data_IF_207281743674
#
_entry.id   IF_207281743674
#
_cell.length_a   1.000
_cell.length_b   1.000
_cell.length_c   1.000
_cell.angle_alpha   90.00
_cell.angle_beta   90.00
_cell.angle_gamma   90.00
#
_symmetry.space_group_name_H-M   'P 1'
#
loop_
_entity.id
_entity.type
_entity.pdbx_description
1 polymer ?
#
# COMPACT_ATOMS: atom_id res chain seq x y z
N UNK A 1 -2.09 4.39 3.45
CA UNK A 1 -0.99 4.49 3.06
C UNK A 1 -1.09 4.85 1.01
N UNK A 2 -0.91 5.44 0.42
CA UNK A 2 -1.38 5.06 -1.14
C UNK A 2 0.26 5.57 -1.96
N UNK A 3 0.59 4.11 -2.37
CA UNK A 3 1.70 3.68 -3.09
C UNK A 3 1.16 3.88 -4.63
N UNK A 4 2.20 4.29 -5.14
CA UNK A 4 1.76 4.49 -6.43
C UNK A 4 3.00 4.30 -7.54
N UNK A 5 3.08 2.82 -8.61
CA UNK A 5 4.27 2.73 -9.46
C UNK A 5 4.23 3.67 -10.45
N UNK A 6 5.59 4.08 -11.30
CA UNK A 6 5.83 4.91 -12.21
C UNK A 6 6.99 4.36 -12.79
N UNK A 7 6.96 4.37 -14.18
CA UNK A 7 8.19 4.10 -14.85
C UNK A 7 8.70 5.49 -15.42
N UNK A 8 9.87 5.97 -15.25
CA UNK A 8 10.50 7.10 -16.01
C UNK A 8 11.41 5.86 -16.81
N UNK A 9 12.37 7.03 -17.29
CA UNK A 9 13.55 6.27 -18.34
C UNK A 9 14.66 5.81 -17.44
N UNK A 10 14.55 6.36 -16.32
CA UNK A 10 15.66 6.24 -15.54
C UNK A 10 15.57 4.96 -14.37
N UNK A 11 14.16 4.65 -14.54
CA UNK A 11 14.47 3.30 -13.91
C UNK A 11 12.56 3.52 -13.48
N UNK A 12 12.72 2.72 -12.29
CA UNK A 12 10.90 2.15 -11.35
C UNK A 12 10.82 3.11 -10.54
N UNK A 13 9.78 4.16 -10.77
CA UNK A 13 9.56 4.93 -8.94
C UNK A 13 8.63 4.64 -8.03
N UNK A 14 8.88 3.74 -6.82
CA UNK A 14 8.05 3.26 -6.10
C UNK A 14 7.73 4.31 -4.69
N UNK A 15 7.10 4.93 -5.16
CA UNK A 15 5.93 6.54 -4.45
C UNK A 15 4.72 5.96 -3.11
N UNK A 16 5.47 6.88 -2.42
CA UNK A 16 4.14 6.80 -1.33
C UNK A 16 3.76 7.85 -1.10
N UNK A 17 2.77 8.57 -0.78
CA UNK A 17 2.06 10.04 -0.77
C UNK A 17 1.88 10.37 1.03
N UNK A 18 2.27 11.33 2.08
CA UNK A 18 2.06 11.25 3.17
C UNK A 18 1.46 12.47 3.14
N UNK A 19 0.37 12.73 3.80
CA UNK A 19 -0.55 14.18 4.38
C UNK A 19 -0.10 14.74 5.40
N UNK A 20 1.20 13.92 6.22
CA UNK A 20 1.22 14.83 7.76
C UNK A 20 1.48 16.15 7.53
N UNK A 21 1.66 16.85 8.89
CA UNK A 21 1.66 18.18 9.24
C UNK A 21 2.74 18.23 10.52
N UNK A 22 3.26 19.34 10.25
CA UNK A 22 3.85 19.28 11.72
C UNK A 22 5.76 19.08 11.33
N UNK A 23 6.24 18.75 12.29
CA UNK A 23 7.53 18.32 12.71
C UNK A 23 7.83 16.88 12.58
N UNK A 24 8.48 16.41 11.48
CA UNK A 24 8.19 14.89 11.64
C UNK A 24 10.01 14.25 11.57
N UNK A 25 10.70 13.74 12.54
CA UNK A 25 11.33 13.15 12.79
C UNK A 25 11.65 12.00 13.54
N UNK A 26 12.89 11.19 12.58
CA UNK A 26 13.56 9.86 13.46
C UNK A 26 13.84 9.87 14.47
N UNK A 27 13.60 8.63 15.54
CA UNK A 27 13.60 8.89 16.92
C UNK A 27 14.58 7.52 16.94
N UNK A 28 13.72 6.11 16.10
CA UNK A 28 14.91 5.09 16.19
C UNK A 28 14.97 4.58 15.11
N UNK A 29 15.27 3.24 14.41
CA UNK A 29 15.53 3.11 13.68
C UNK A 29 13.84 2.13 13.05
N UNK A 30 13.21 1.96 13.79
CA UNK A 30 11.69 1.42 13.82
C UNK A 30 10.55 2.27 13.79
N UNK A 31 10.65 3.63 14.19
CA UNK A 31 9.66 4.41 14.41
C UNK A 31 10.09 5.98 13.77
N UNK A 32 8.93 6.63 13.71
CA UNK A 32 8.80 8.35 13.53
C UNK A 32 7.99 9.08 14.32
N UNK A 33 8.16 9.91 14.60
CA UNK A 33 7.80 10.77 15.47
C UNK A 33 6.93 11.93 14.27
N UNK A 34 5.48 12.13 14.39
CA UNK A 34 4.87 13.47 13.75
C UNK A 34 4.21 14.45 14.88
N UNK A 35 4.85 15.14 15.38
CA UNK A 35 4.52 16.11 16.00
C UNK A 35 4.09 17.49 15.29
N UNK A 36 2.57 17.69 15.70
CA UNK A 36 1.94 18.65 15.25
C UNK A 36 1.49 19.58 16.65
N UNK A 37 2.14 20.92 16.48
CA UNK A 37 1.86 21.71 16.88
C UNK A 37 -0.12 22.84 16.94
N UNK A 38 -0.94 22.65 17.86
CA UNK A 38 -1.85 23.20 17.88
C UNK A 38 -1.80 24.30 18.92
N UNK A 39 -2.89 25.49 18.84
CA UNK A 39 -2.84 26.81 19.31
C UNK A 39 -3.03 26.01 21.03
N UNK A 40 -3.37 25.06 21.68
CA UNK A 40 -3.62 24.68 23.00
C UNK A 40 -3.05 23.64 23.28
N UNK A 41 -2.12 22.39 22.36
CA UNK A 41 -1.42 21.30 22.90
C UNK A 41 -0.88 20.54 21.83
N UNK A 42 0.19 19.62 22.08
CA UNK A 42 1.18 19.55 21.34
C UNK A 42 0.47 18.10 21.34
N UNK A 43 0.70 17.52 19.82
CA UNK A 43 0.08 16.14 19.69
C UNK A 43 0.92 15.35 19.10
N UNK A 44 1.56 13.99 19.75
CA UNK A 44 2.87 13.58 19.02
C UNK A 44 2.57 11.96 18.73
N UNK A 45 2.71 11.88 17.28
CA UNK A 45 1.70 10.77 16.80
C UNK A 45 3.51 9.57 16.56
N UNK A 46 3.25 7.99 17.17
CA UNK A 46 4.39 7.55 16.26
C UNK A 46 4.19 6.25 15.19
N UNK A 47 4.42 6.65 14.72
CA UNK A 47 4.17 5.94 13.26
C UNK A 47 5.50 5.56 12.81
N UNK A 48 5.30 3.95 12.25
CA UNK A 48 6.34 3.41 11.40
C UNK A 48 7.38 4.04 10.75
N UNK A 49 8.66 3.49 10.85
CA UNK A 49 9.59 4.06 9.67
C UNK A 49 8.98 3.65 8.29
N UNK A 50 8.58 5.25 7.91
CA UNK A 50 8.12 4.67 5.84
C UNK A 50 9.33 4.57 4.83
N UNK A 51 10.57 5.15 5.43
CA UNK A 51 11.79 4.97 4.56
C UNK A 51 11.76 3.46 4.71
N UNK A 52 11.81 2.75 5.52
CA UNK A 52 11.83 1.13 5.89
C UNK A 52 11.17 0.68 5.49
N UNK A 53 9.80 1.06 5.31
CA UNK A 53 8.21 0.74 4.51
C UNK A 53 8.68 0.77 2.68
N UNK A 54 8.96 1.99 2.40
CA UNK A 54 8.73 1.80 0.64
C UNK A 54 9.72 1.00 0.44
N UNK A 55 10.70 1.03 0.92
CA UNK A 55 12.42 0.36 0.73
C UNK A 55 12.05 -1.23 0.45
N UNK A 56 11.47 -1.83 1.33
CA UNK A 56 10.75 -2.98 1.26
C UNK A 56 9.76 -2.72 -0.17
N UNK A 57 8.81 -1.94 -0.09
CA UNK A 57 7.99 -2.39 -1.18
C UNK A 57 8.44 -2.35 -2.56
N UNK A 58 10.01 -1.38 -2.87
CA UNK A 58 10.70 -1.31 -3.87
C UNK A 58 11.56 -2.52 -4.05
N UNK A 59 12.09 -3.21 -2.83
CA UNK A 59 12.51 -4.78 -3.02
C UNK A 59 11.58 -6.12 -3.13
N UNK A 60 10.25 -5.59 -3.08
CA UNK A 60 8.87 -6.64 -3.34
C UNK A 60 8.74 -6.70 -5.04
N UNK A 61 9.02 -5.32 -5.29
CA UNK A 61 8.30 -5.21 -6.85
C UNK A 61 9.72 -5.79 -7.71
N UNK A 62 10.60 -5.54 -7.15
CA UNK A 62 12.12 -5.91 -7.91
C UNK A 62 11.93 -7.39 -8.24
N UNK A 63 11.91 -8.32 -6.90
CA UNK A 63 11.60 -9.58 -6.78
C UNK A 63 10.24 -10.06 -7.80
N UNK A 64 9.09 -9.51 -7.76
CA UNK A 64 8.67 -9.79 -8.60
C UNK A 64 8.57 -9.48 -9.97
N UNK A 65 8.80 -8.27 -10.35
CA UNK A 65 9.52 -8.29 -11.95
C UNK A 65 10.24 -9.13 -12.05
N UNK A 66 11.14 -9.77 -11.61
CA UNK A 66 12.41 -10.91 -11.69
C UNK A 66 11.80 -12.20 -11.86
N UNK A 67 10.60 -12.46 -10.82
CA UNK A 67 9.60 -13.75 -11.25
C UNK A 67 9.18 -13.47 -12.72
N UNK A 68 8.54 -12.11 -13.11
CA UNK A 68 7.93 -12.46 -14.25
C UNK A 68 9.00 -12.16 -15.52
N UNK A 69 10.26 -12.63 -15.47
CA UNK A 69 11.40 -12.81 -16.29
C UNK A 69 11.86 -11.78 -16.55
N UNK A 70 11.41 -10.39 -16.27
CA UNK A 70 12.02 -9.40 -16.44
C UNK A 70 13.40 -9.16 -15.52
N UNK A 71 14.50 -9.23 -15.55
CA UNK A 71 16.00 -8.93 -14.97
C UNK A 71 16.23 -7.14 -15.27
N UNK A 72 16.01 -6.24 -14.51
CA UNK A 72 16.00 -4.82 -14.29
C UNK A 72 16.98 -4.94 -12.70
N UNK A 73 18.21 -4.11 -12.91
CA UNK A 73 18.70 -4.00 -11.48
C UNK A 73 18.00 -3.35 -10.72
N UNK A 74 18.45 -3.88 -9.41
CA UNK A 74 18.12 -3.49 -8.39
C UNK A 74 18.14 -1.90 -7.60
N UNK A 75 19.13 -0.91 -8.30
CA UNK A 75 19.46 0.12 -8.34
C UNK A 75 18.58 1.13 -9.39
N UNK A 76 17.86 0.25 -10.32
CA UNK A 76 17.00 1.31 -11.13
C UNK A 76 15.32 1.27 -10.41
N UNK A 77 15.06 1.00 -9.16
CA UNK A 77 14.02 0.84 -8.18
C UNK A 77 14.88 1.54 -6.99
N UNK A 78 13.23 2.86 -7.31
CA UNK A 78 13.93 4.32 -6.77
C UNK A 78 12.53 4.11 -5.58
N UNK A 79 12.84 3.87 -4.51
CA UNK A 79 11.64 4.41 -3.38
C UNK A 79 11.41 5.93 -2.97
N UNK A 80 10.01 6.48 -3.27
CA UNK A 80 10.33 7.35 -3.11
C UNK A 80 9.22 8.22 -1.86
N UNK A 81 9.00 9.07 -1.01
CA UNK A 81 8.22 9.44 -0.27
C UNK A 81 7.71 10.80 -0.20
N UNK A 82 6.55 11.40 -0.74
CA UNK A 82 5.97 12.70 -0.90
C UNK A 82 5.37 13.04 -0.17
N UNK A 83 6.21 14.35 0.70
CA UNK A 83 4.97 14.90 1.60
C UNK A 83 4.14 16.06 0.49
N UNK A 84 2.95 15.86 1.22
CA UNK A 84 2.00 17.19 0.66
C UNK A 84 1.44 18.01 0.87
N UNK A 85 1.94 18.54 2.49
CA UNK A 85 1.46 19.51 3.21
C UNK A 85 2.40 20.62 3.64
N UNK A 86 2.43 21.57 3.08
CA UNK A 86 3.38 23.07 3.59
C UNK A 86 3.97 22.88 4.53
N UNK A 87 3.20 22.40 5.65
CA UNK A 87 3.27 22.63 6.96
C UNK A 87 4.09 21.13 7.82
N UNK A 88 4.68 20.53 6.45
CA UNK A 88 5.38 19.48 7.24
C UNK A 88 6.65 19.59 7.01
N UNK A 89 7.91 19.71 8.43
CA UNK A 89 9.08 20.09 8.35
C UNK A 89 9.54 18.93 8.69
N UNK A 90 10.33 18.25 7.78
CA UNK A 90 11.50 17.25 8.28
C UNK A 90 12.61 17.12 9.22
N UNK A 91 12.92 16.88 10.26
CA UNK A 91 14.34 17.14 10.84
C UNK A 91 15.55 16.95 9.36
N UNK A 92 16.66 17.31 10.45
CA UNK A 92 17.56 17.38 9.78
C UNK A 92 18.42 16.33 8.90
N UNK A 93 18.10 15.25 9.98
CA UNK A 93 18.64 13.71 9.92
C UNK A 93 17.78 13.17 8.59
N UNK A 94 16.22 13.33 8.51
CA UNK A 94 15.52 13.03 7.37
C UNK A 94 15.61 13.87 6.28
N UNK A 95 15.81 14.86 5.89
CA UNK A 95 15.96 15.73 5.02
C UNK A 95 17.55 15.49 4.37
N UNK A 96 18.18 14.89 4.90
CA UNK A 96 19.15 14.39 3.96
C UNK A 96 19.47 13.13 3.03
N UNK A 97 17.95 12.39 3.16
CA UNK A 97 17.73 11.27 2.78
C UNK A 97 16.94 11.14 1.34
N UNK A 98 17.72 11.53 -0.03
CA UNK A 98 17.02 11.64 -1.19
C UNK A 98 16.03 10.77 -1.33
N UNK A 99 15.52 9.66 -0.83
CA UNK A 99 14.17 8.81 -0.92
C UNK A 99 13.44 10.08 -0.40
N UNK A 100 13.12 11.01 0.26
CA UNK A 100 12.01 12.18 1.23
C UNK A 100 11.96 13.25 0.29
N UNK A 101 11.04 13.37 -0.26
CA UNK A 101 10.49 14.52 -1.25
C UNK A 101 9.76 15.50 -0.34
N UNK A 102 10.23 16.99 0.19
CA UNK A 102 9.50 17.80 0.48
C UNK A 102 8.93 18.08 0.29
N UNK A 103 7.61 19.26 0.61
CA UNK A 103 6.20 19.73 -0.27
C UNK A 103 7.07 21.14 -1.32
N UNK A 104 7.87 21.52 -0.84
CA UNK A 104 8.43 22.79 -1.68
C UNK A 104 9.48 22.02 -2.78
N UNK A 105 9.47 20.58 -2.97
CA UNK A 105 10.74 19.48 -3.71
C UNK A 105 9.20 18.98 -5.06
N UNK A 106 8.29 18.98 -4.44
CA UNK A 106 7.38 18.16 -5.46
C UNK A 106 7.24 18.67 -6.69
N UNK A 107 6.68 19.65 -6.72
CA UNK A 107 7.13 20.01 -8.22
C UNK A 107 7.99 19.72 -9.19
N UNK A 108 9.13 20.08 -8.54
CA UNK A 108 10.66 19.76 -9.63
C UNK A 108 10.40 18.20 -9.47
N UNK A 109 10.46 17.42 -8.61
CA UNK A 109 10.17 15.69 -8.86
C UNK A 109 9.75 15.65 -9.61
N UNK A 110 8.09 15.86 -9.53
CA UNK A 110 7.08 15.67 -10.64
C UNK A 110 7.75 16.08 -12.66
N UNK A 111 8.47 17.33 -12.36
CA UNK A 111 9.21 17.43 -13.77
C UNK A 111 10.20 17.00 -14.05
N UNK A 112 11.20 16.38 -13.06
CA UNK A 112 11.88 15.33 -13.17
C UNK A 112 11.58 13.92 -14.10
N UNK A 113 10.37 13.49 -13.38
CA UNK A 113 9.82 12.50 -13.85
C UNK A 113 8.56 12.30 -15.48
N UNK A 114 8.62 13.95 -15.40
CA UNK A 114 8.41 14.23 -17.45
C UNK A 114 8.99 14.33 -17.99
N UNK A 115 9.95 15.08 -17.50
CA UNK A 115 11.25 15.53 -18.69
C UNK A 115 12.31 14.25 -19.37
N UNK A 116 12.33 13.44 -18.00
CA UNK A 116 12.70 12.08 -18.42
C UNK A 116 12.06 11.39 -19.49
N UNK A 117 10.58 11.15 -19.79
CA UNK A 117 9.52 10.62 -20.45
C UNK A 117 10.19 11.59 -22.03
N UNK A 118 10.27 12.48 -21.96
CA UNK A 118 10.56 13.64 -23.15
C UNK A 118 11.92 13.63 -23.89
N UNK A 119 13.24 13.58 -22.87
CA UNK A 119 14.56 13.65 -23.47
C UNK A 119 15.38 11.79 -23.83
N UNK A 120 13.64 10.94 -23.76
CA UNK A 120 14.17 9.73 -24.25
C UNK A 120 13.65 8.95 -25.29
N UNK A 121 12.89 9.81 -25.48
CA UNK A 121 12.04 9.04 -27.00
C UNK A 121 13.01 9.11 -28.60
N UNK A 122 14.43 9.77 -28.32
CA UNK A 122 15.59 9.79 -29.59
C UNK A 122 16.25 8.72 -29.53
N UNK A 123 16.09 8.08 -28.25
CA UNK A 123 17.30 7.20 -27.82
C UNK A 123 17.31 5.64 -27.76
N UNK A 124 16.45 5.51 -29.00
CA UNK A 124 16.46 4.31 -29.49
C UNK A 124 17.37 3.74 -29.80
N UNK A 125 18.55 3.85 -29.78
CA UNK A 125 19.86 3.08 -29.72
C UNK A 125 21.31 2.82 -28.87
N UNK A 126 20.71 3.38 -27.86
CA UNK A 126 21.70 3.16 -26.74
C UNK A 126 21.03 2.31 -25.98
N UNK A 127 22.08 1.20 -25.71
CA UNK A 127 21.55 -0.07 -25.43
C UNK A 127 21.97 -0.27 -23.47
N UNK A 128 21.03 -0.26 -22.87
CA UNK A 128 20.99 -0.21 -21.48
C UNK A 128 21.87 -0.34 -20.76
N UNK A 129 22.80 -1.21 -21.11
CA UNK A 129 23.95 -1.47 -19.99
C UNK A 129 25.20 -0.07 -19.97
N UNK A 130 25.14 0.72 -20.98
CA UNK A 130 26.23 2.05 -20.83
C UNK A 130 25.46 2.89 -20.45
N UNK A 131 23.87 3.17 -20.57
CA UNK A 131 23.09 4.15 -20.01
C UNK A 131 22.79 4.57 -18.87
N UNK A 132 22.54 3.10 -18.34
CA UNK A 132 22.25 3.20 -16.79
C UNK A 132 20.65 3.09 -17.09
N UNK A 133 20.36 3.36 -17.84
CA UNK A 133 18.58 3.56 -18.23
C UNK A 133 17.98 2.23 -18.60
N UNK A 134 16.79 1.69 -18.41
CA UNK A 134 15.98 0.83 -18.72
C UNK A 134 15.76 1.02 -20.43
N UNK A 135 16.00 -0.06 -21.13
CA UNK A 135 15.62 -0.14 -22.61
C UNK A 135 14.14 -0.20 -22.91
N UNK A 136 13.76 0.24 -24.08
CA UNK A 136 12.37 0.19 -24.53
C UNK A 136 11.49 -0.85 -24.14
N UNK A 137 12.33 -1.93 -24.40
CA UNK A 137 11.52 -3.12 -24.34
C UNK A 137 11.66 -3.68 -22.86
N UNK A 138 12.81 -2.80 -21.68
CA UNK A 138 12.18 -3.18 -20.21
C UNK A 138 11.39 -2.64 -20.07
N UNK A 139 11.26 -1.16 -20.32
CA UNK A 139 10.16 -0.57 -19.99
C UNK A 139 8.74 -0.72 -20.53
N UNK A 140 8.36 -0.99 -21.20
CA UNK A 140 7.18 -2.07 -22.13
C UNK A 140 6.76 -3.27 -21.58
N UNK A 141 7.72 -3.77 -21.21
CA UNK A 141 7.53 -4.93 -20.66
C UNK A 141 7.26 -4.75 -19.30
N UNK A 142 7.91 -4.00 -18.34
CA UNK A 142 7.60 -3.53 -16.95
C UNK A 142 6.55 -2.43 -16.72
N UNK A 143 5.89 -2.40 -17.71
CA UNK A 143 4.82 -1.38 -17.56
C UNK A 143 3.75 -2.52 -17.94
N UNK A 144 4.22 -3.61 -18.29
CA UNK A 144 3.32 -4.73 -18.64
C UNK A 144 2.91 -5.35 -17.44
N UNK A 145 3.75 -5.65 -17.13
CA UNK A 145 3.85 -6.35 -15.45
C UNK A 145 3.27 -5.41 -14.30
N UNK A 146 3.38 -4.37 -14.52
CA UNK A 146 2.65 -3.16 -13.71
C UNK A 146 1.46 -3.35 -13.57
N UNK A 147 0.65 -3.29 -15.19
CA UNK A 147 -0.21 -2.93 -15.82
C UNK A 147 -1.37 -4.50 -14.81
N UNK A 148 -0.46 -5.34 -15.37
CA UNK A 148 -1.17 -6.86 -14.83
C UNK A 148 -0.75 -7.34 -13.52
N UNK A 149 -0.07 -6.33 -12.55
CA UNK A 149 0.21 -6.09 -11.27
C UNK A 149 -0.91 -5.47 -10.54
N UNK A 150 -1.89 -6.20 -10.09
CA UNK A 150 -3.16 -5.60 -9.56
C UNK A 150 -2.33 -4.75 -7.80
N UNK A 151 -3.54 -4.11 -6.95
CA UNK A 151 -3.24 -3.47 -6.06
C UNK A 151 -2.61 -4.51 -4.58
N UNK A 152 -1.96 -4.39 -4.18
CA UNK A 152 -0.87 -4.84 -3.20
C UNK A 152 -1.45 -4.57 -1.47
N UNK A 153 -2.89 -5.38 -1.69
CA UNK A 153 -3.53 -5.97 -0.45
C UNK A 153 -3.34 -6.60 -0.12
N UNK A 154 -3.07 -6.80 1.69
CA UNK A 154 -2.98 -8.09 2.50
C UNK A 154 -4.21 -8.59 2.92
N UNK A 155 -4.24 -10.17 2.61
CA UNK A 155 -5.27 -10.89 3.34
C UNK A 155 -4.56 -11.50 4.59
N UNK A 156 -4.73 -11.08 6.10
CA UNK A 156 -4.93 -12.01 6.80
C UNK A 156 -5.72 -13.09 7.32
N UNK A 157 -5.20 -14.15 7.33
CA UNK A 157 -6.01 -15.57 7.77
C UNK A 157 -6.50 -15.58 9.22
N UNK A 158 -7.23 -15.93 9.51
CA UNK A 158 -6.93 -16.82 11.17
C UNK A 158 -6.07 -17.28 11.40
N UNK A 159 -5.61 -18.24 10.64
CA UNK A 159 -4.55 -18.59 11.10
C UNK A 159 -3.01 -18.06 11.15
N UNK A 160 -3.29 -16.69 11.16
CA UNK A 160 -1.90 -16.09 10.77
C UNK A 160 -1.35 -15.88 9.88
N UNK A 161 -1.63 -16.98 8.63
CA UNK A 161 -1.25 -16.58 7.31
C UNK A 161 -1.55 -15.21 6.76
N UNK A 162 -0.05 -14.80 6.29
CA UNK A 162 -0.65 -13.33 5.19
C UNK A 162 -0.18 -13.68 4.00
N UNK A 163 -1.37 -12.85 3.02
CA UNK A 163 -1.11 -13.46 1.91
C UNK A 163 -1.57 -11.84 0.98
N UNK A 164 -0.60 -11.67 -0.25
CA UNK A 164 -0.37 -10.44 -0.68
C UNK A 164 -0.99 -10.50 -1.87
N UNK A 165 -1.97 -9.93 -2.00
CA UNK A 165 -2.63 -9.96 -3.69
C UNK A 165 -3.73 -8.65 -3.80
N UNK A 166 -4.75 -8.80 -4.49
CA UNK A 166 -5.71 -8.39 -4.83
C UNK A 166 -6.94 -8.58 -4.69
N UNK A 167 -7.61 -7.20 -3.97
CA UNK A 167 -9.33 -8.12 -3.21
C UNK A 167 -10.24 -7.44 -4.35
N UNK A 168 -10.92 -8.69 -5.13
CA UNK A 168 -11.87 -8.34 -6.10
C UNK A 168 -12.80 -8.00 -5.79
N UNK A 169 -13.21 -8.42 -5.32
CA UNK A 169 -15.26 -8.44 -4.49
C UNK A 169 -15.72 -9.30 -3.34
N UNK A 170 -16.65 -8.92 -2.88
CA UNK A 170 -17.49 -9.94 -2.20
C UNK A 170 -18.80 -9.45 -1.70
N UNK A 171 -19.88 -10.84 -2.40
CA UNK A 171 -21.42 -10.26 -2.70
C UNK A 171 -22.20 -9.27 -1.69
N UNK A 172 -21.67 -9.38 -0.28
CA UNK A 172 -22.43 -8.73 0.56
C UNK A 172 -21.49 -7.44 1.10
N UNK A 173 -20.87 -7.34 0.53
CA UNK A 173 -19.52 -5.56 0.99
C UNK A 173 -19.61 -4.91 -0.50
N UNK A 174 -19.83 -4.22 -0.02
CA UNK A 174 -19.83 -2.62 -0.98
C UNK A 174 -18.55 -2.23 -0.42
N UNK A 175 -17.18 -2.17 -0.82
CA UNK A 175 -16.15 -1.49 -0.48
C UNK A 175 -15.56 -0.21 -1.04
N UNK A 176 -15.58 0.84 -0.57
CA UNK A 176 -15.09 2.34 -1.52
C UNK A 176 -13.63 2.15 -1.06
N UNK A 177 -12.59 1.62 -1.79
CA UNK A 177 -11.56 1.66 -1.83
C UNK A 177 -10.90 3.25 -1.57
N UNK A 178 -10.99 4.30 -1.81
CA UNK A 178 -10.39 5.67 -1.53
C UNK A 178 -11.08 6.14 -0.03
N UNK A 179 -12.06 5.62 0.64
CA UNK A 179 -12.16 5.89 1.83
C UNK A 179 -11.69 4.56 2.69
N UNK A 180 -11.87 3.64 2.49
CA UNK A 180 -11.49 2.64 3.33
C UNK A 180 -10.39 1.93 3.02
N UNK A 181 -9.32 1.54 4.24
CA UNK A 181 -7.95 1.51 4.64
C UNK A 181 -7.80 -0.27 4.94
N UNK A 182 -9.02 -0.60 6.15
CA UNK A 182 -9.04 -2.15 7.04
C UNK A 182 -10.12 -2.50 7.07
N UNK A 183 -10.26 -3.53 6.98
CA UNK A 183 -11.50 -4.38 6.87
C UNK A 183 -11.09 -5.27 8.23
N UNK A 184 -12.30 -5.38 9.67
CA UNK A 184 -11.97 -6.19 10.09
C UNK A 184 -12.97 -7.43 10.51
N UNK A 185 -12.62 -8.50 10.54
CA UNK A 185 -13.54 -9.87 10.24
C UNK A 185 -13.92 -10.02 11.76
N UNK A 186 -15.21 -10.26 12.38
CA UNK A 186 -15.58 -10.36 13.64
C UNK A 186 -16.62 -11.25 13.64
N UNK A 187 -16.51 -12.74 14.34
CA UNK A 187 -17.49 -13.78 14.42
C UNK A 187 -17.85 -13.53 16.04
N UNK A 188 -19.57 -13.86 16.34
CA UNK A 188 -19.50 -14.31 17.16
C UNK A 188 -19.25 -15.55 17.86
N UNK A 189 -18.65 -15.59 18.63
CA UNK A 189 -17.79 -17.19 19.19
C UNK A 189 -18.51 -17.76 20.44
N UNK A 190 -19.55 -17.53 21.00
CA UNK A 190 -20.37 -18.25 21.63
C UNK A 190 -20.65 -19.53 21.03
N UNK A 191 -20.05 -20.66 21.97
CA UNK A 191 -20.43 -21.52 21.65
C UNK A 191 -21.83 -22.30 21.91
N UNK A 192 -22.55 -21.60 22.69
CA UNK A 192 -23.94 -21.66 22.74
C UNK A 192 -24.98 -21.79 21.58
N UNK A 193 -24.66 -20.30 21.26
CA UNK A 193 -25.04 -20.24 19.80
C UNK A 193 -25.16 -20.21 18.48
N UNK A 194 -23.06 -20.96 18.58
CA UNK A 194 -23.16 -21.73 17.20
C UNK A 194 -23.65 -22.97 17.29
N UNK A 195 -23.68 -23.79 18.37
CA UNK A 195 -24.55 -24.99 18.55
C UNK A 195 -25.98 -24.87 18.15
N UNK A 196 -26.89 -24.33 18.64
CA UNK A 196 -27.98 -23.77 18.57
C UNK A 196 -28.39 -22.74 17.18
N UNK A 197 -27.80 -22.18 16.38
CA UNK A 197 -27.61 -21.98 14.65
C UNK A 197 -27.60 -23.06 13.68
N UNK A 198 -26.35 -24.08 14.53
CA UNK A 198 -26.41 -25.28 13.39
C UNK A 198 -27.47 -26.44 13.53
N UNK A 199 -28.06 -26.41 15.13
CA UNK A 199 -29.42 -27.25 15.19
C UNK A 199 -30.52 -26.71 14.49
N UNK A 200 -30.78 -25.63 14.17
CA UNK A 200 -31.84 -24.41 13.69
C UNK A 200 -31.92 -24.45 12.10
N UNK A 201 -30.96 -24.87 11.82
CA UNK A 201 -30.26 -24.45 10.20
C UNK A 201 -30.43 -23.31 9.99
N UNK A 202 -29.82 -22.46 10.63
CA UNK A 202 -29.50 -20.62 10.73
C UNK A 202 -28.12 -20.79 10.37
N UNK A 203 -28.07 -19.94 9.25
CA UNK A 203 -26.09 -19.40 8.94
C UNK A 203 -25.82 -18.36 10.00
N UNK A 204 -24.52 -19.13 10.50
CA UNK A 204 -23.68 -18.01 11.30
C UNK A 204 -23.13 -16.88 10.39
N UNK A 205 -23.23 -15.44 11.26
CA UNK A 205 -22.59 -14.29 10.65
C UNK A 205 -21.30 -13.98 11.20
N UNK A 206 -20.79 -13.07 10.07
CA UNK A 206 -19.32 -12.86 10.73
C UNK A 206 -19.86 -10.69 10.81
N UNK A 207 -19.40 -10.06 11.52
CA UNK A 207 -19.33 -9.04 11.28
C UNK A 207 -18.43 -8.05 10.74
N UNK A 208 -18.06 -7.54 9.47
CA UNK A 208 -17.22 -6.89 8.78
C UNK A 208 -17.12 -5.29 9.73
N UNK A 209 -15.89 -5.00 10.11
CA UNK A 209 -15.88 -3.13 10.12
C UNK A 209 -15.02 -3.01 9.62
N UNK A 210 -15.15 -1.78 9.06
CA UNK A 210 -14.41 -0.90 7.63
C UNK A 210 -13.90 0.15 8.64
N UNK A 211 -12.27 0.63 8.30
CA UNK A 211 -11.93 1.63 8.95
C UNK A 211 -11.34 2.72 7.96
N UNK A 212 -11.73 3.73 7.87
CA UNK A 212 -11.23 5.18 7.18
C UNK A 212 -9.91 5.08 7.08
N UNK A 213 -9.40 5.57 5.50
CA UNK A 213 -8.04 5.59 5.78
C UNK A 213 -7.17 6.68 5.88
N UNK A 214 -5.91 6.57 6.70
CA UNK A 214 -5.67 8.02 7.02
C UNK A 214 -6.00 8.68 8.29
N UNK A 215 -6.90 7.79 8.79
CA UNK A 215 -7.69 8.52 10.31
C UNK A 215 -6.74 7.84 11.28
N UNK A 216 -5.72 8.19 11.97
CA UNK A 216 -5.60 8.04 12.91
C UNK A 216 -5.47 9.06 13.82
N UNK A 217 -6.63 9.57 14.17
CA UNK A 217 -6.85 10.78 15.63
C UNK A 217 -6.93 9.92 16.75
N UNK A 218 -6.25 10.76 17.98
CA UNK A 218 -6.40 10.24 19.23
C UNK A 218 -7.24 9.37 19.49
N UNK A 219 -8.82 9.13 19.15
CA UNK A 219 -10.03 8.54 19.47
C UNK A 219 -9.32 7.07 18.41
N UNK A 220 -8.31 6.69 17.82
CA UNK A 220 -7.91 5.05 17.05
C UNK A 220 -8.53 5.63 15.53
N UNK A 221 -9.06 4.58 15.32
CA UNK A 221 -9.07 4.32 14.05
C UNK A 221 -10.40 4.50 13.35
N UNK A 222 -10.85 5.35 13.08
CA UNK A 222 -12.41 5.79 12.31
C UNK A 222 -13.00 4.77 11.58
N UNK A 223 -14.22 4.50 12.49
CA UNK A 223 -14.78 3.11 11.59
C UNK A 223 -15.59 4.47 10.36
N UNK A 224 -15.81 3.86 9.31
CA UNK A 224 -16.36 4.18 8.35
C UNK A 224 -17.65 3.67 7.66
N UNK A 225 -18.02 2.15 8.44
CA UNK A 225 -18.85 1.39 7.82
C UNK A 225 -18.95 -0.42 8.86
N UNK A 226 -20.37 -0.48 9.03
CA UNK A 226 -20.13 -1.80 9.57
C UNK A 226 -20.93 -2.20 9.11
N UNK A 227 -20.87 -3.97 8.28
CA UNK A 227 -21.85 -4.96 7.57
C UNK A 227 -21.35 -6.13 8.38
N UNK A 228 -22.77 -6.50 8.65
CA UNK A 228 -22.93 -8.01 9.11
C UNK A 228 -22.96 -9.12 8.10
N UNK A 229 -22.80 -10.31 7.44
CA UNK A 229 -22.80 -11.25 6.33
C UNK A 229 -22.86 -12.70 6.70
N UNK A 230 -23.27 -13.74 5.85
CA UNK A 230 -23.15 -14.56 6.19
C UNK A 230 -21.76 -15.24 6.13
N UNK A 231 -21.55 -16.20 7.41
CA UNK A 231 -20.28 -16.87 7.70
C UNK A 231 -19.77 -18.07 6.11
N UNK A 232 -20.69 -18.22 5.53
CA UNK A 232 -20.33 -18.73 4.28
C UNK A 232 -20.36 -18.11 3.14
N UNK A 233 -19.90 -16.58 3.36
CA UNK A 233 -19.75 -15.36 2.09
C UNK A 233 -18.36 -15.93 2.28
N UNK A 234 -17.77 -15.69 0.56
CA UNK A 234 -16.32 -15.87 -0.13
C UNK A 234 -15.97 -14.02 -0.65
N UNK A 235 -14.30 -13.72 0.25
CA UNK A 235 -13.87 -13.11 -0.54
C UNK A 235 -13.29 -13.69 -1.49
N UNK A 236 -13.67 -12.87 -2.99
CA UNK A 236 -12.41 -13.37 -4.29
C UNK A 236 -11.51 -12.35 -4.36
N UNK A 237 -10.22 -12.89 -3.98
CA UNK A 237 -8.82 -12.27 -3.85
C UNK A 237 -7.89 -12.97 -5.09
N UNK A 238 -7.12 -12.46 -5.62
CA UNK A 238 -6.03 -12.77 -6.34
C UNK A 238 -5.07 -12.50 -5.56
N UNK A 239 -4.20 -14.12 -5.48
CA UNK A 239 -2.88 -13.94 -4.90
C UNK A 239 -1.48 -13.57 -5.57
N UNK A 240 -1.09 -12.53 -5.65
CA UNK A 240 0.04 -12.22 -5.93
C UNK A 240 1.19 -13.46 -6.39
N UNK A 241 0.81 -13.29 -8.10
CA UNK A 241 1.71 -14.05 -9.01
C UNK A 241 0.87 -15.25 -9.58
N UNK A 242 -0.37 -15.20 -8.80
CA UNK A 242 -1.22 -16.39 -9.37
C UNK A 242 -2.04 -15.09 -10.15
N UNK A 243 -2.77 -16.25 -11.70
CA UNK A 243 -3.11 -15.79 -12.66
C UNK A 243 -5.13 -15.56 -12.76
N UNK A 244 -5.12 -16.69 -11.49
CA UNK A 244 -6.61 -16.94 -11.30
C UNK A 244 -6.92 -16.57 -9.45
N UNK A 245 -8.20 -15.95 -9.56
CA UNK A 245 -8.95 -15.72 -8.57
C UNK A 245 -9.30 -16.61 -7.56
N UNK A 246 -8.29 -16.78 -6.08
CA UNK A 246 -9.21 -17.43 -4.70
C UNK A 246 -9.95 -17.24 -4.21
N UNK A 247 -10.80 -17.92 -3.33
CA UNK A 247 -11.89 -18.09 -2.87
C UNK A 247 -11.55 -18.00 -1.67
N UNK A 248 -11.87 -17.12 -0.57
CA UNK A 248 -11.88 -17.30 0.76
C UNK A 248 -12.88 -17.21 1.50
N UNK A 249 -13.31 -18.08 2.66
CA UNK A 249 -14.13 -17.84 3.29
C UNK A 249 -14.35 -16.62 4.40
N UNK A 250 -15.29 -16.02 4.68
CA UNK A 250 -14.93 -14.39 5.08
C UNK A 250 -14.89 -15.09 7.04
N UNK A 251 -15.43 -16.28 7.30
CA UNK A 251 -14.86 -16.97 8.58
C UNK A 251 -13.38 -17.22 8.84
N UNK A 252 -12.70 -17.49 7.50
CA UNK A 252 -11.34 -17.63 7.98
C UNK A 252 -10.20 -16.76 7.47
N UNK A 253 -11.22 -14.88 7.22
CA UNK A 253 -10.11 -14.12 7.12
C UNK A 253 -10.11 -13.20 8.90
N UNK A 254 -9.03 -13.17 8.82
CA UNK A 254 -9.08 -12.41 10.21
C UNK A 254 -8.94 -10.18 10.29
N UNK A 255 -8.53 -9.76 9.02
CA UNK A 255 -8.17 -8.33 8.40
C UNK A 255 -8.03 -8.62 6.91
N UNK A 256 -8.11 -7.36 6.66
CA UNK A 256 -7.88 -7.00 5.08
C UNK A 256 -7.23 -5.37 5.08
N UNK A 257 -6.20 -5.28 4.64
CA UNK A 257 -5.74 -4.24 4.45
C UNK A 257 -5.76 -3.91 3.09
N UNK A 258 -6.33 -2.68 2.76
CA UNK A 258 -6.47 -2.26 1.03
C UNK A 258 -5.61 -1.19 0.65
N UNK A 259 -4.84 -1.33 -0.17
CA UNK A 259 -3.99 -0.36 -0.82
C UNK A 259 -4.98 0.21 -1.89
N UNK A 260 -3.97 1.04 -2.61
CA UNK A 260 -4.32 1.74 -3.27
C UNK A 260 -4.11 1.85 -5.15
#
# INVERSE_FOLDING_TARGET
MMCVWCCAGHGLFCVDVKTWSGCVSAQNDIHWHVQVKSKAQISVEQVPDALHIITAKARNLHCHMKRCGLNVRTDQFFPRILFLSPDCVLSEELRMKKELVSYADVPEFLCSLRETFTAWLPDVFTPSWISGHLSFRQMRAARECLRVMRTWDLLQLVSGQELKGDYQSCTHLAVQRHETEVLHFSRDTTLLTHTLYSLLGLTTQVTVRMYKRGAEGWLGKHLVATATIPSATQVIFRISGEESDSQFPVKSISCMTLSI
#
